data_IF_492372757274
#
_entry.id   IF_492372757274
#
_cell.length_a   1.000
_cell.length_b   1.000
_cell.length_c   1.000
_cell.angle_alpha   90.00
_cell.angle_beta   90.00
_cell.angle_gamma   90.00
#
_symmetry.space_group_name_H-M   'P 1'
#
loop_
_entity.id
_entity.type
_entity.pdbx_description
1 polymer ?
#
# COMPACT_ATOMS: atom_id res chain seq x y z
N UNK A 1 4.14 -35.68 13.83
CA UNK A 1 4.11 -35.52 12.53
C UNK A 1 3.18 -35.02 12.37
N UNK A 2 1.71 -34.38 13.50
CA UNK A 2 0.92 -33.32 12.98
C UNK A 2 1.66 -31.85 12.99
N UNK A 3 2.44 -31.79 13.80
CA UNK A 3 2.73 -30.03 13.89
C UNK A 3 3.59 -29.55 12.52
N UNK A 4 4.37 -30.72 12.03
CA UNK A 4 5.23 -30.25 10.39
C UNK A 4 4.59 -29.99 9.73
N UNK A 5 2.73 -31.06 9.71
CA UNK A 5 2.01 -30.20 8.45
C UNK A 5 1.27 -29.08 8.90
N UNK A 6 0.70 -28.28 10.05
CA UNK A 6 0.85 -27.29 10.21
C UNK A 6 1.52 -26.15 10.00
N UNK A 7 3.01 -26.61 10.45
CA UNK A 7 4.02 -25.08 9.63
C UNK A 7 3.94 -25.66 8.20
N UNK A 8 4.17 -26.34 8.17
CA UNK A 8 4.09 -26.27 6.16
C UNK A 8 2.85 -25.90 5.60
N UNK A 9 1.49 -26.00 5.97
CA UNK A 9 0.23 -25.28 5.12
C UNK A 9 0.31 -23.46 5.78
N UNK A 10 1.02 -23.15 6.79
CA UNK A 10 1.13 -22.01 7.41
C UNK A 10 2.58 -21.14 6.14
N UNK A 11 3.13 -21.42 5.76
CA UNK A 11 3.77 -20.82 4.87
C UNK A 11 3.68 -21.43 3.00
N UNK A 12 2.75 -21.69 2.87
CA UNK A 12 1.78 -21.68 1.48
C UNK A 12 1.16 -20.88 1.65
N UNK A 13 0.28 -20.25 2.84
CA UNK A 13 -0.74 -19.34 2.49
C UNK A 13 -0.13 -18.03 2.59
N UNK A 14 1.14 -17.86 3.26
CA UNK A 14 2.10 -16.67 3.17
C UNK A 14 2.88 -16.56 1.09
N UNK A 15 2.89 -17.44 0.79
CA UNK A 15 3.85 -17.26 -0.71
C UNK A 15 2.42 -17.43 -1.68
N UNK A 16 1.35 -17.86 -1.19
CA UNK A 16 -0.06 -17.30 -2.01
C UNK A 16 -0.16 -15.26 -2.12
N UNK A 17 -0.17 -15.18 -0.98
CA UNK A 17 -0.19 -14.00 -0.49
C UNK A 17 0.22 -12.88 -1.13
N UNK A 18 1.68 -13.26 -1.41
CA UNK A 18 3.20 -12.66 -2.07
C UNK A 18 2.94 -12.84 -3.41
N UNK A 19 2.41 -13.65 -4.01
CA UNK A 19 2.34 -13.81 -5.72
C UNK A 19 1.03 -13.11 -5.94
N UNK A 20 0.21 -12.87 -5.30
CA UNK A 20 -0.98 -12.25 -5.65
C UNK A 20 -0.51 -10.12 -5.43
N UNK A 21 -0.02 -10.14 -4.71
CA UNK A 21 0.83 -8.35 -4.39
C UNK A 21 1.47 -8.10 -5.73
N UNK A 22 2.41 -9.37 -5.71
CA UNK A 22 3.09 -9.00 -7.18
C UNK A 22 3.09 -8.81 -8.63
N UNK A 23 1.76 -9.77 -9.03
CA UNK A 23 0.95 -9.44 -10.21
C UNK A 23 0.26 -8.24 -10.83
N UNK A 24 -0.18 -7.68 -9.49
CA UNK A 24 -0.77 -6.43 -9.74
C UNK A 24 0.04 -5.21 -10.12
N UNK A 25 1.52 -5.53 -10.61
CA UNK A 25 2.15 -4.23 -10.83
C UNK A 25 2.47 -4.15 -11.97
N UNK A 26 2.65 -5.44 -13.09
CA UNK A 26 2.66 -5.56 -14.01
C UNK A 26 1.35 -4.78 -15.49
N UNK A 27 -0.17 -4.15 -14.97
CA UNK A 27 -1.37 -3.76 -15.48
C UNK A 27 -1.23 -2.43 -15.32
N UNK A 28 -1.63 -1.29 -16.33
CA UNK A 28 -1.57 -1.06 -17.73
C UNK A 28 -1.48 0.38 -17.79
N UNK A 29 -0.59 0.61 -18.88
CA UNK A 29 -0.71 1.97 -19.33
C UNK A 29 0.43 3.59 -19.11
N UNK A 30 1.55 3.36 -19.15
CA UNK A 30 2.38 4.34 -18.96
C UNK A 30 2.53 5.81 -20.41
N UNK A 31 1.53 5.06 -20.70
CA UNK A 31 1.48 6.83 -22.22
C UNK A 31 0.22 7.35 -21.52
N UNK A 32 0.43 8.27 -20.74
CA UNK A 32 -0.67 9.24 -19.93
C UNK A 32 -1.94 9.87 -21.14
N UNK A 33 -2.21 8.97 -21.99
CA UNK A 33 -3.19 9.07 -22.56
C UNK A 33 -4.30 7.84 -22.87
N UNK A 34 -5.70 8.12 -21.98
CA UNK A 34 -6.73 7.47 -22.12
C UNK A 34 -7.40 6.87 -23.28
N UNK A 35 -7.68 5.23 -23.19
CA UNK A 35 -9.16 5.10 -24.48
C UNK A 35 -9.59 5.77 -24.72
N UNK A 36 -10.46 6.62 -24.23
CA UNK A 36 -11.26 7.59 -24.29
C UNK A 36 -10.65 9.30 -24.79
N UNK A 37 -9.39 9.09 -25.41
CA UNK A 37 -8.75 10.51 -25.75
C UNK A 37 -8.78 11.67 -24.86
N UNK A 38 -9.15 10.88 -23.29
CA UNK A 38 -9.23 12.64 -22.43
C UNK A 38 -7.84 12.75 -21.98
N UNK A 39 -7.27 13.48 -21.43
CA UNK A 39 -5.75 13.52 -20.47
C UNK A 39 -5.97 12.58 -19.43
N UNK A 40 -4.99 11.63 -19.98
CA UNK A 40 -4.92 10.74 -18.57
C UNK A 40 -4.67 11.92 -16.91
N UNK A 41 -4.82 11.24 -15.70
CA UNK A 41 -4.90 11.63 -14.52
C UNK A 41 -3.69 12.33 -14.67
N UNK A 42 -2.63 11.87 -14.79
CA UNK A 42 -0.89 12.09 -14.70
C UNK A 42 -0.47 12.74 -15.58
N UNK A 43 -1.37 13.65 -16.63
CA UNK A 43 -0.84 13.91 -18.04
C UNK A 43 0.14 15.14 -17.94
N UNK A 44 -0.55 16.29 -16.90
CA UNK A 44 0.05 17.33 -16.70
C UNK A 44 1.40 17.33 -15.72
N UNK A 45 1.66 16.40 -15.27
CA UNK A 45 3.21 15.89 -14.65
C UNK A 45 3.87 15.33 -15.31
N UNK A 46 3.32 14.62 -16.72
CA UNK A 46 4.31 13.88 -17.56
C UNK A 46 4.89 15.38 -18.34
N UNK A 47 3.66 16.33 -18.53
CA UNK A 47 4.35 17.54 -19.44
C UNK A 47 5.16 18.37 -18.95
N UNK A 48 5.06 18.54 -17.98
CA UNK A 48 6.34 19.22 -16.84
C UNK A 48 7.53 18.46 -16.55
N UNK A 49 7.70 17.16 -16.58
CA UNK A 49 8.53 16.23 -17.08
C UNK A 49 9.48 16.35 -17.97
N UNK A 50 9.01 16.08 -19.16
CA UNK A 50 8.73 16.56 -20.35
C UNK A 50 9.57 17.91 -20.68
N UNK A 51 9.23 18.59 -20.29
CA UNK A 51 9.35 19.96 -20.64
C UNK A 51 10.70 20.39 -20.00
N UNK A 52 11.08 19.55 -18.90
CA UNK A 52 12.11 19.89 -18.13
C UNK A 52 13.46 18.50 -18.85
N UNK A 53 12.66 18.11 -18.82
CA UNK A 53 13.76 17.30 -20.03
C UNK A 53 14.30 17.19 -21.33
N UNK A 54 13.17 18.67 -21.63
CA UNK A 54 13.95 19.19 -23.17
C UNK A 54 14.94 20.25 -22.74
N UNK A 55 14.65 20.80 -21.82
CA UNK A 55 15.93 21.86 -21.23
C UNK A 55 16.87 21.75 -20.54
N UNK A 56 17.18 20.17 -19.44
CA UNK A 56 18.48 20.31 -18.69
C UNK A 56 19.46 19.11 -19.99
N UNK A 57 20.43 19.64 -19.17
CA UNK A 57 21.34 18.77 -19.88
C UNK A 57 21.75 16.90 -19.23
N UNK A 58 21.60 17.52 -17.87
CA UNK A 58 21.27 16.14 -16.56
C UNK A 58 20.18 16.12 -16.48
N UNK A 59 20.11 14.49 -16.66
CA UNK A 59 19.42 13.58 -15.83
C UNK A 59 19.07 13.82 -14.61
N UNK A 60 19.74 14.47 -13.69
CA UNK A 60 19.04 14.68 -12.56
C UNK A 60 18.71 15.75 -11.60
N UNK A 61 18.41 17.01 -12.77
CA UNK A 61 17.76 17.62 -12.38
C UNK A 61 16.08 17.81 -12.50
N UNK A 62 16.10 16.89 -13.35
CA UNK A 62 14.39 16.14 -13.17
C UNK A 62 13.98 15.49 -12.64
N UNK A 63 14.33 14.96 -11.97
CA UNK A 63 14.53 13.82 -10.58
C UNK A 63 13.33 14.30 -9.88
N UNK A 64 12.68 15.23 -9.29
CA UNK A 64 11.47 15.37 -8.39
C UNK A 64 10.39 15.59 -9.73
N UNK A 65 10.58 15.94 -10.26
CA UNK A 65 9.68 16.11 -11.39
C UNK A 65 9.01 14.68 -12.06
N UNK A 66 10.20 13.50 -12.40
CA UNK A 66 9.68 12.02 -12.17
C UNK A 66 9.73 11.31 -11.05
N UNK A 67 9.85 11.60 -9.62
CA UNK A 67 9.40 11.10 -8.44
C UNK A 67 8.09 11.49 -8.88
N UNK A 68 7.55 12.52 -8.90
CA UNK A 68 5.73 13.43 -8.57
C UNK A 68 4.88 12.24 -10.10
N UNK A 69 5.68 12.27 -11.17
CA UNK A 69 4.87 11.37 -12.05
C UNK A 69 4.86 9.91 -11.39
N UNK A 70 5.79 9.31 -11.14
CA UNK A 70 5.81 7.93 -10.72
C UNK A 70 4.91 8.04 -9.68
N UNK A 71 4.92 8.88 -8.75
CA UNK A 71 3.66 9.37 -7.31
C UNK A 71 2.23 9.22 -7.94
N UNK A 72 2.19 9.91 -8.98
CA UNK A 72 1.06 10.23 -9.50
C UNK A 72 0.58 8.61 -9.90
N UNK A 73 1.52 7.63 -10.78
CA UNK A 73 1.11 6.78 -11.61
C UNK A 73 0.72 5.37 -10.23
N UNK A 74 1.73 5.54 -9.42
CA UNK A 74 1.40 4.01 -8.92
C UNK A 74 0.97 4.45 -7.10
N UNK A 75 0.89 6.02 -7.03
CA UNK A 75 0.43 6.18 -5.93
C UNK A 75 1.20 5.30 -4.07
N UNK A 76 2.69 5.42 -4.69
CA UNK A 76 3.40 4.12 -3.48
C UNK A 76 3.50 5.15 -2.07
N UNK A 77 3.74 6.82 -2.27
CA UNK A 77 3.60 7.26 -0.62
C UNK A 77 2.24 7.33 -0.34
N UNK A 78 1.38 7.51 -0.76
CA UNK A 78 0.23 7.36 -0.30
C UNK A 78 -0.37 6.34 0.42
N UNK A 79 0.11 4.77 -0.34
CA UNK A 79 -0.53 3.74 -0.27
C UNK A 79 0.37 3.72 0.92
N UNK A 80 1.55 3.85 1.54
CA UNK A 80 2.57 3.83 2.32
C UNK A 80 2.00 4.56 3.40
N UNK A 81 1.59 5.77 3.12
CA UNK A 81 0.56 6.51 4.60
C UNK A 81 -0.49 5.94 5.10
N UNK A 82 -1.07 5.58 4.35
CA UNK A 82 -2.34 5.21 4.47
C UNK A 82 -2.31 4.09 5.20
N UNK A 83 -1.67 2.80 5.21
CA UNK A 83 -0.87 1.37 5.24
C UNK A 83 -0.50 1.50 6.70
N UNK A 84 0.62 2.77 6.93
CA UNK A 84 0.67 2.97 8.19
C UNK A 84 -0.78 3.28 9.33
N UNK A 85 -1.54 4.23 9.04
CA UNK A 85 -2.84 4.66 9.61
C UNK A 85 -3.73 3.45 9.75
N UNK A 86 -4.02 2.63 8.59
CA UNK A 86 -4.94 1.24 8.72
C UNK A 86 -4.13 0.50 10.22
N UNK A 87 -2.60 0.42 10.00
CA UNK A 87 -1.93 -0.94 11.23
C UNK A 87 -1.88 -0.13 12.52
N UNK A 88 -2.16 1.48 12.45
CA UNK A 88 -2.27 1.73 14.07
C UNK A 88 -3.32 2.01 14.41
N UNK A 89 -4.63 2.02 13.79
CA UNK A 89 -5.82 1.79 14.07
C UNK A 89 -6.40 0.80 14.64
N UNK A 90 -5.73 -0.14 13.75
CA UNK A 90 -5.96 -1.54 14.05
C UNK A 90 -5.47 -2.62 15.15
N UNK A 91 -4.26 -1.18 15.29
CA UNK A 91 -3.35 -1.83 16.85
C UNK A 91 -4.53 -1.21 18.29
N UNK A 92 -5.36 -0.09 18.13
CA UNK A 92 -5.65 0.77 18.73
C UNK A 92 -7.12 -0.41 19.49
N UNK A 93 -7.50 -0.67 17.97
CA UNK A 93 -9.03 -2.29 18.09
C UNK A 93 -8.68 -2.88 19.22
N UNK A 94 -7.56 -3.66 18.47
CA UNK A 94 -7.20 -4.73 19.30
C UNK A 94 -6.55 -4.80 21.01
N UNK A 95 -6.35 -3.53 20.76
CA UNK A 95 -5.90 -3.30 22.20
C UNK A 95 -7.14 -2.84 23.23
N UNK A 96 -7.86 -2.19 22.67
CA UNK A 96 -9.58 -2.09 23.50
C UNK A 96 -9.87 -3.31 23.29
N UNK A 97 -10.21 -4.30 22.61
CA UNK A 97 -10.56 -5.36 22.76
C UNK A 97 -9.76 -6.31 23.56
N UNK A 98 -9.58 -6.24 23.61
CA UNK A 98 -8.07 -6.51 24.90
C UNK A 98 -8.54 -6.82 26.35
N UNK A 99 -8.61 -4.83 26.49
CA UNK A 99 -9.14 -4.50 27.89
C UNK A 99 -10.54 -4.74 27.77
N UNK A 100 -11.71 -4.75 27.17
CA UNK A 100 -12.76 -5.24 26.98
C UNK A 100 -12.94 -6.86 27.52
N UNK A 101 -12.43 -7.70 27.41
CA UNK A 101 -12.00 -8.78 27.91
C UNK A 101 -11.88 -8.98 29.16
N UNK A 102 -10.82 -8.37 29.27
CA UNK A 102 -10.33 -8.19 30.81
C UNK A 102 -11.09 -8.20 32.01
N UNK A 103 -12.09 -7.28 31.40
CA UNK A 103 -12.66 -6.28 32.28
C UNK A 103 -13.97 -7.36 32.54
N UNK A 104 -14.31 -8.20 31.65
CA UNK A 104 -15.81 -9.35 31.70
C UNK A 104 -15.64 -9.99 32.49
N UNK A 105 -14.15 -10.89 32.84
CA UNK A 105 -13.49 -11.46 33.63
C UNK A 105 -13.58 -11.29 34.97
N UNK A 106 -13.55 -9.80 35.33
CA UNK A 106 -13.51 -9.53 36.80
C UNK A 106 -14.84 -9.33 37.49
N UNK A 107 -15.74 -9.32 36.85
CA UNK A 107 -17.48 -8.75 37.75
C UNK A 107 -18.35 -10.19 37.79
N UNK A 108 -17.84 -11.15 38.33
CA UNK A 108 -18.45 -12.26 38.70
C UNK A 108 -17.76 -13.12 40.19
N UNK A 109 -17.67 -12.05 41.46
CA UNK A 109 -17.70 -12.52 42.66
C UNK A 109 -18.06 -11.25 43.58
N UNK A 110 -19.37 -10.94 43.64
CA UNK A 110 -19.88 -10.49 45.38
C UNK A 110 -21.12 -10.47 45.16
N UNK A 111 -22.15 -10.58 45.18
CA UNK A 111 -23.23 -10.65 45.98
C UNK A 111 -23.51 -11.73 46.88
N UNK A 112 -23.33 -11.08 48.07
CA UNK A 112 -23.30 -11.98 49.28
C UNK A 112 -24.95 -11.53 49.72
#
# INVERSE_FOLDING_TARGET
LLQCFFRRRRRRRERKRKRIINQSINQSMASGWGITGNKGRCYDFWIDFSDCMSRCREPKDCVLLREDYLECLHHAKEYQRRNRIYKEEQRQIRAAARKAKEGDSGVETKVH
#
